data_IF_137368029970
#
_entry.id   IF_137368029970
#
_cell.length_a   1.000
_cell.length_b   1.000
_cell.length_c   1.000
_cell.angle_alpha   90.00
_cell.angle_beta   90.00
_cell.angle_gamma   90.00
#
_symmetry.space_group_name_H-M   'P 1'
#
loop_
_entity.id
_entity.type
_entity.pdbx_description
1 polymer ?
#
# COMPACT_ATOMS: atom_id res chain seq x y z
N UNK A 1 -8.00 -35.74 -108.66
CA UNK A 1 -7.00 -36.88 -107.92
C UNK A 1 -6.90 -36.25 -106.76
N UNK A 2 -7.57 -36.50 -105.88
CA UNK A 2 -8.06 -37.45 -104.70
C UNK A 2 -6.86 -37.95 -103.76
N UNK A 3 -6.65 -37.74 -102.52
CA UNK A 3 -5.88 -37.92 -100.77
C UNK A 3 -5.65 -37.26 -100.03
N UNK A 4 -6.75 -36.21 -99.18
CA UNK A 4 -6.59 -37.25 -97.85
C UNK A 4 -5.60 -36.84 -97.40
N UNK A 5 -6.06 -36.40 -95.79
CA UNK A 5 -4.95 -36.77 -94.71
C UNK A 5 -4.84 -35.79 -93.58
N UNK A 6 -5.68 -36.48 -92.72
CA UNK A 6 -6.10 -35.81 -91.03
C UNK A 6 -4.67 -35.33 -90.25
N UNK A 7 -4.58 -34.38 -89.52
CA UNK A 7 -3.55 -34.44 -88.73
C UNK A 7 -3.79 -33.26 -87.31
N UNK A 8 -4.35 -34.04 -86.77
CA UNK A 8 -5.04 -33.46 -85.19
C UNK A 8 -3.63 -33.29 -84.51
N UNK A 9 -3.30 -31.97 -84.27
CA UNK A 9 -2.24 -31.23 -83.53
C UNK A 9 -2.91 -30.26 -82.82
N UNK A 10 -3.13 -30.94 -81.13
CA UNK A 10 -3.42 -30.18 -80.19
C UNK A 10 -3.96 -29.18 -80.02
N UNK A 11 -4.91 -28.82 -79.67
CA UNK A 11 -5.41 -27.69 -78.84
C UNK A 11 -3.96 -27.77 -77.69
N UNK A 12 -3.58 -26.75 -77.87
CA UNK A 12 -3.00 -25.79 -76.75
C UNK A 12 -4.02 -24.72 -76.27
N UNK A 13 -4.60 -24.82 -75.49
CA UNK A 13 -5.15 -23.88 -75.08
C UNK A 13 -4.60 -22.81 -74.41
N UNK A 14 -4.62 -21.61 -75.22
CA UNK A 14 -3.98 -20.25 -74.64
C UNK A 14 -4.33 -19.64 -73.33
N UNK A 15 -3.42 -20.04 -72.52
CA UNK A 15 -4.51 -19.31 -71.07
C UNK A 15 -4.45 -17.96 -71.50
N UNK A 16 -5.00 -17.59 -71.51
CA UNK A 16 -5.64 -16.28 -71.75
C UNK A 16 -5.39 -15.48 -70.29
N UNK A 17 -4.65 -14.72 -70.22
CA UNK A 17 -4.30 -14.18 -68.54
C UNK A 17 -5.27 -12.97 -68.79
N UNK A 18 -6.40 -13.73 -68.16
CA UNK A 18 -7.73 -12.49 -68.00
C UNK A 18 -6.93 -12.14 -66.68
N UNK A 19 -6.52 -10.58 -66.04
CA UNK A 19 -6.43 -10.43 -64.91
C UNK A 19 -8.15 -10.67 -64.25
N UNK A 20 -7.99 -11.10 -62.82
CA UNK A 20 -8.82 -11.34 -61.84
C UNK A 20 -9.09 -9.69 -61.77
N UNK A 21 -10.47 -9.40 -62.19
CA UNK A 21 -11.26 -8.31 -62.36
C UNK A 21 -11.74 -7.85 -60.83
N UNK A 22 -11.90 -9.00 -60.17
CA UNK A 22 -12.22 -8.61 -58.11
C UNK A 22 -11.07 -8.84 -57.89
N UNK A 23 -9.58 -8.69 -58.15
CA UNK A 23 -8.58 -9.15 -57.07
C UNK A 23 -7.54 -7.64 -57.39
N UNK A 24 -7.84 -7.24 -58.30
CA UNK A 24 -7.38 -5.78 -58.47
C UNK A 24 -7.91 -4.81 -57.74
N UNK A 25 -9.06 -5.01 -58.63
CA UNK A 25 -10.78 -4.11 -57.17
C UNK A 25 -10.06 -3.77 -56.13
N UNK A 26 -9.97 -5.43 -55.56
CA UNK A 26 -9.35 -5.80 -54.13
C UNK A 26 -8.46 -5.21 -53.28
N UNK A 27 -7.33 -5.28 -53.87
CA UNK A 27 -6.10 -4.59 -53.92
C UNK A 27 -6.20 -3.25 -53.90
N UNK A 28 -7.03 -2.34 -54.91
CA UNK A 28 -7.13 -0.95 -55.05
C UNK A 28 -7.80 -0.73 -53.34
N UNK A 29 -9.07 -1.29 -53.18
CA UNK A 29 -10.37 -1.01 -52.12
C UNK A 29 -9.26 -0.88 -50.73
N UNK A 30 -8.41 -2.24 -51.04
CA UNK A 30 -7.25 -2.36 -49.17
C UNK A 30 -6.01 -1.29 -49.18
N UNK A 31 -6.00 -0.68 -50.51
CA UNK A 31 -5.05 0.35 -50.54
C UNK A 31 -5.24 1.76 -50.29
N UNK A 32 -6.54 2.00 -50.51
CA UNK A 32 -7.38 3.15 -49.90
C UNK A 32 -7.91 2.58 -48.52
N UNK A 33 -8.08 1.83 -48.04
CA UNK A 33 -8.56 1.57 -46.56
C UNK A 33 -7.46 1.52 -45.62
N UNK A 34 -6.26 1.13 -46.12
CA UNK A 34 -4.93 1.07 -45.32
C UNK A 34 -3.93 2.88 -45.50
N UNK A 35 -4.16 3.42 -46.86
CA UNK A 35 -4.18 5.03 -46.37
C UNK A 35 -5.04 5.55 -45.64
N UNK A 36 -6.13 5.24 -45.83
CA UNK A 36 -7.37 5.78 -44.43
C UNK A 36 -6.41 5.51 -42.95
N UNK A 37 -6.50 4.48 -42.57
CA UNK A 37 -6.17 4.16 -41.70
C UNK A 37 -4.70 4.63 -41.46
N UNK A 38 -3.58 4.72 -42.25
CA UNK A 38 -2.27 5.49 -41.69
C UNK A 38 -2.39 6.73 -41.83
N UNK A 39 -3.31 7.71 -42.09
CA UNK A 39 -3.53 9.07 -41.54
C UNK A 39 -4.01 9.34 -40.47
N UNK A 40 -2.83 10.70 -40.40
CA UNK A 40 -3.05 11.07 -38.66
C UNK A 40 -4.95 11.65 -38.29
N UNK A 41 -5.11 11.62 -37.25
CA UNK A 41 -6.31 12.22 -36.81
C UNK A 41 -6.63 13.50 -37.20
N UNK A 42 -5.80 14.36 -37.41
CA UNK A 42 -5.80 15.21 -37.64
C UNK A 42 -6.00 15.97 -38.73
N UNK A 43 -5.00 14.71 -39.92
CA UNK A 43 -5.63 15.03 -41.41
C UNK A 43 -7.06 14.45 -41.68
N UNK A 44 -7.40 13.51 -41.74
CA UNK A 44 -8.62 13.20 -41.39
C UNK A 44 -9.81 14.53 -40.83
N UNK A 45 -9.35 15.17 -39.86
CA UNK A 45 -10.30 16.23 -40.08
C UNK A 45 -10.60 17.06 -40.80
N UNK A 46 -9.24 17.73 -41.31
CA UNK A 46 -8.90 18.59 -42.67
C UNK A 46 -9.71 18.14 -43.85
N UNK A 47 -9.18 17.07 -44.03
CA UNK A 47 -9.63 16.06 -45.64
C UNK A 47 -11.13 15.66 -45.62
N UNK A 48 -11.74 15.31 -44.52
CA UNK A 48 -13.01 14.36 -44.27
C UNK A 48 -14.10 15.35 -43.04
N UNK A 49 -14.03 16.59 -42.33
CA UNK A 49 -14.31 17.17 -41.70
C UNK A 49 -14.88 16.48 -40.53
N UNK A 50 -14.55 15.25 -40.40
CA UNK A 50 -14.73 14.23 -39.30
C UNK A 50 -13.64 14.96 -37.64
N UNK A 51 -14.33 15.46 -36.57
CA UNK A 51 -13.61 15.80 -35.74
C UNK A 51 -13.37 14.41 -34.75
N UNK A 52 -12.12 14.74 -34.41
CA UNK A 52 -11.37 13.55 -33.72
C UNK A 52 -11.47 13.13 -33.08
N UNK A 53 -12.94 12.86 -32.19
CA UNK A 53 -14.02 12.51 -31.13
C UNK A 53 -12.78 11.34 -30.11
N UNK A 54 -12.19 10.50 -31.26
CA UNK A 54 -10.73 9.64 -29.92
C UNK A 54 -9.76 10.63 -29.45
N UNK A 55 -9.08 11.63 -29.68
CA UNK A 55 -8.41 11.98 -29.45
C UNK A 55 -8.65 12.82 -28.32
N UNK A 56 -9.97 13.60 -28.51
CA UNK A 56 -10.36 14.49 -27.79
C UNK A 56 -10.77 13.46 -26.19
N UNK A 57 -11.39 11.82 -26.42
CA UNK A 57 -11.87 11.28 -25.01
C UNK A 57 -10.42 11.17 -24.35
N UNK A 58 -9.77 10.28 -25.46
CA UNK A 58 -8.14 10.25 -24.40
C UNK A 58 -7.85 11.05 -23.96
N UNK A 59 -7.33 12.39 -24.20
CA UNK A 59 -6.78 13.79 -23.50
C UNK A 59 -7.90 13.79 -22.41
N UNK A 60 -9.53 13.68 -23.14
CA UNK A 60 -10.50 13.64 -21.61
C UNK A 60 -9.98 12.49 -20.44
N UNK A 61 -9.70 11.86 -20.65
CA UNK A 61 -9.24 10.47 -19.84
C UNK A 61 -8.11 10.54 -19.15
N UNK A 62 -6.90 11.16 -19.92
CA UNK A 62 -6.16 11.55 -19.32
C UNK A 62 -6.02 12.28 -17.87
N UNK A 63 -7.20 13.59 -18.46
CA UNK A 63 -7.14 14.68 -17.06
C UNK A 63 -7.82 14.34 -16.47
N UNK A 64 -8.89 13.25 -16.71
CA UNK A 64 -10.21 12.60 -15.63
C UNK A 64 -9.18 11.79 -14.62
N UNK A 65 -8.30 11.09 -14.97
CA UNK A 65 -7.47 9.96 -14.28
C UNK A 65 -6.16 10.71 -13.19
N UNK A 66 -5.66 11.96 -14.21
CA UNK A 66 -4.70 12.98 -13.21
C UNK A 66 -5.29 13.49 -12.13
N UNK A 67 -6.78 14.21 -12.36
CA UNK A 67 -7.37 14.88 -11.64
C UNK A 67 -7.69 13.93 -10.08
N UNK A 68 -8.11 12.17 -10.64
CA UNK A 68 -8.23 11.95 -9.74
C UNK A 68 -7.68 11.22 -8.71
N UNK A 69 -6.12 10.92 -9.45
CA UNK A 69 -5.28 10.72 -8.47
C UNK A 69 -4.87 12.03 -7.40
N UNK A 70 -5.08 12.99 -8.12
CA UNK A 70 -4.46 14.22 -7.07
C UNK A 70 -5.61 14.28 -6.26
N UNK A 71 -6.68 14.25 -6.56
CA UNK A 71 -7.69 14.13 -5.14
C UNK A 71 -7.76 13.06 -4.49
N UNK A 72 -6.98 11.99 -4.88
CA UNK A 72 -7.28 11.00 -3.91
C UNK A 72 -5.93 11.06 -3.08
N UNK A 73 -4.97 11.39 -3.77
CA UNK A 73 -3.76 12.12 -2.68
C UNK A 73 -4.25 12.89 -1.93
N UNK A 74 -4.66 13.94 -2.20
CA UNK A 74 -4.63 14.90 -1.41
C UNK A 74 -6.03 14.51 -0.30
N UNK A 75 -6.80 13.78 -0.32
CA UNK A 75 -7.40 13.01 0.69
C UNK A 75 -6.62 12.24 2.00
N UNK A 76 -5.76 11.28 1.00
CA UNK A 76 -5.20 10.07 1.77
C UNK A 76 -3.41 10.89 2.65
N UNK A 77 -3.57 11.93 1.94
CA UNK A 77 -1.59 12.91 2.48
C UNK A 77 -2.24 12.96 4.36
N UNK A 78 -3.38 13.34 5.02
CA UNK A 78 -3.68 13.00 5.99
C UNK A 78 -2.94 12.04 6.67
N UNK A 79 -4.08 10.76 6.43
CA UNK A 79 -4.08 9.36 6.78
C UNK A 79 -2.56 9.24 7.14
N UNK A 80 -1.48 9.56 5.77
CA UNK A 80 -0.29 9.01 5.61
C UNK A 80 0.72 9.87 6.56
N UNK A 81 0.44 11.36 6.43
CA UNK A 81 0.87 11.86 7.38
C UNK A 81 1.10 11.33 8.77
N UNK A 82 -0.04 11.09 9.36
CA UNK A 82 -0.11 10.56 10.54
C UNK A 82 0.11 9.51 10.51
N UNK A 83 0.51 8.42 9.78
CA UNK A 83 1.20 7.28 9.77
C UNK A 83 2.47 7.44 9.90
N UNK A 84 3.42 7.94 9.26
CA UNK A 84 4.74 8.34 9.36
C UNK A 84 5.30 8.84 10.26
N UNK A 85 4.36 9.28 11.25
CA UNK A 85 5.05 10.13 12.61
C UNK A 85 5.69 9.40 13.59
N UNK A 86 6.97 9.29 13.66
CA UNK A 86 7.88 9.47 15.01
C UNK A 86 7.98 8.02 15.69
N UNK A 87 8.63 7.10 14.93
CA UNK A 87 9.35 5.80 15.57
C UNK A 87 10.72 6.10 15.76
N UNK A 88 11.14 6.85 16.08
CA UNK A 88 12.97 6.30 16.40
C UNK A 88 12.88 5.04 16.82
N UNK A 89 13.92 4.08 16.02
CA UNK A 89 14.96 3.14 16.24
C UNK A 89 15.69 3.52 17.39
N UNK A 90 15.58 3.37 18.90
CA UNK A 90 16.89 3.83 19.58
C UNK A 90 16.80 2.08 20.41
N UNK A 91 18.28 1.48 19.96
CA UNK A 91 18.66 1.00 20.91
C UNK A 91 18.69 1.13 22.67
N UNK A 92 18.67 0.08 23.67
CA UNK A 92 18.73 0.23 25.10
C UNK A 92 19.55 -1.02 25.26
N UNK A 93 20.59 -0.30 25.69
CA UNK A 93 21.72 -1.37 26.50
C UNK A 93 21.80 -1.31 28.13
N UNK A 94 21.20 -0.97 28.77
CA UNK A 94 21.19 -0.36 29.97
C UNK A 94 19.51 -0.95 31.26
N UNK A 95 19.74 -1.92 32.05
CA UNK A 95 19.04 -2.41 32.67
C UNK A 95 17.63 -1.28 33.35
N UNK A 96 18.15 0.34 33.55
CA UNK A 96 17.77 1.16 33.63
C UNK A 96 17.16 1.86 33.40
N UNK A 97 17.60 1.66 31.79
CA UNK A 97 17.27 2.53 30.87
C UNK A 97 15.98 1.44 29.68
N UNK A 98 16.06 0.23 30.37
CA UNK A 98 15.33 -0.80 29.77
C UNK A 98 13.70 -0.60 30.80
N UNK A 99 13.92 -0.15 32.33
CA UNK A 99 12.93 0.12 33.26
C UNK A 99 12.17 1.14 33.09
N UNK A 100 13.13 2.46 32.51
CA UNK A 100 13.00 3.78 32.33
C UNK A 100 12.18 4.09 31.25
N UNK A 101 12.07 2.81 29.90
CA UNK A 101 11.68 2.78 28.81
C UNK A 101 10.53 2.80 28.88
N UNK A 102 10.14 1.37 29.53
CA UNK A 102 8.83 1.05 30.34
C UNK A 102 7.84 1.82 30.82
N UNK A 103 8.56 2.46 31.59
CA UNK A 103 7.68 2.96 32.64
C UNK A 103 7.34 4.52 31.90
N UNK A 104 8.11 4.84 30.98
CA UNK A 104 8.03 6.02 29.82
C UNK A 104 6.46 5.86 28.95
N UNK A 105 6.97 4.62 28.54
CA UNK A 105 5.70 4.00 27.24
C UNK A 105 3.85 4.03 28.37
N UNK A 106 4.12 3.53 29.24
CA UNK A 106 2.90 3.94 30.61
C UNK A 106 2.85 5.10 29.95
N UNK A 107 3.55 6.11 30.67
CA UNK A 107 3.33 7.54 31.34
C UNK A 107 3.19 8.34 29.85
N UNK A 108 3.46 8.07 29.01
CA UNK A 108 3.08 8.48 27.39
C UNK A 108 1.97 8.69 26.83
N UNK A 109 1.71 7.12 27.35
CA UNK A 109 -0.05 6.66 26.93
C UNK A 109 -0.53 7.49 27.29
N UNK A 110 -0.68 7.61 29.23
CA UNK A 110 -2.15 7.75 30.17
C UNK A 110 -1.71 9.51 29.88
N UNK A 111 -0.59 10.01 29.59
CA UNK A 111 -0.68 11.74 29.18
C UNK A 111 -0.58 12.49 27.99
N UNK A 112 -0.67 10.97 27.16
CA UNK A 112 -0.55 11.66 25.83
C UNK A 112 -1.58 12.70 25.44
N UNK A 113 -2.90 13.07 25.77
CA UNK A 113 -3.89 14.03 25.85
C UNK A 113 -3.57 15.80 26.07
N UNK A 114 -2.48 15.60 26.98
CA UNK A 114 -1.86 16.67 27.69
C UNK A 114 -0.23 17.01 27.18
N UNK A 115 0.59 16.22 26.78
CA UNK A 115 1.40 15.72 25.81
C UNK A 115 1.66 16.26 24.51
N UNK A 116 0.90 15.75 24.04
CA UNK A 116 0.91 16.04 22.44
C UNK A 116 -0.07 16.96 21.78
N UNK A 117 0.90 17.45 20.52
CA UNK A 117 0.29 18.85 19.68
C UNK A 117 -0.84 18.30 18.96
N UNK A 118 -1.13 16.83 19.15
CA UNK A 118 -1.83 16.69 17.92
C UNK A 118 -3.23 16.12 18.94
N UNK A 119 -4.97 16.02 18.60
CA UNK A 119 -5.97 15.73 19.06
C UNK A 119 -6.43 14.29 19.40
N UNK A 120 -5.54 13.72 20.18
CA UNK A 120 -5.20 12.25 20.49
C UNK A 120 -7.04 12.22 21.53
N UNK A 121 -7.63 10.98 21.49
CA UNK A 121 -8.56 10.82 22.57
C UNK A 121 -8.02 8.93 22.63
N UNK A 122 -8.28 8.66 24.20
CA UNK A 122 -8.81 7.62 24.17
C UNK A 122 -9.91 6.41 24.25
N UNK A 123 -9.52 5.40 23.89
CA UNK A 123 -10.53 4.27 24.29
C UNK A 123 -11.00 4.37 25.74
N UNK A 124 -12.23 4.40 25.97
CA UNK A 124 -12.70 4.05 27.57
C UNK A 124 -13.29 3.02 27.44
N UNK A 125 -12.82 2.08 28.81
CA UNK A 125 -13.63 1.02 29.20
C UNK A 125 -14.76 1.40 30.07
N UNK A 126 -14.54 2.44 30.64
CA UNK A 126 -16.02 3.26 31.22
C UNK A 126 -15.89 4.43 31.03
N UNK A 127 -17.00 5.67 31.35
CA UNK A 127 -16.84 6.79 30.81
C UNK A 127 -15.69 7.16 31.56
N UNK A 128 -15.34 6.78 32.44
CA UNK A 128 -13.94 7.76 33.25
C UNK A 128 -12.81 7.21 33.22
N UNK A 129 -12.88 5.71 33.00
CA UNK A 129 -11.70 4.83 32.97
C UNK A 129 -11.35 4.26 31.68
N UNK A 130 -9.89 5.44 31.58
CA UNK A 130 -9.34 5.14 30.06
C UNK A 130 -8.81 3.30 30.12
N UNK A 131 -9.08 2.87 28.71
CA UNK A 131 -8.45 1.32 28.16
C UNK A 131 -7.38 0.95 28.95
N UNK A 132 -6.96 0.29 29.29
CA UNK A 132 -5.63 -0.10 29.92
C UNK A 132 -4.80 -0.66 28.95
N UNK A 133 -3.84 -0.43 28.85
CA UNK A 133 -2.85 -0.86 28.14
C UNK A 133 -2.34 -2.32 28.30
N UNK A 134 -2.62 -2.87 27.19
CA UNK A 134 -2.32 -4.55 26.95
C UNK A 134 -0.77 -4.50 26.62
N UNK A 135 0.05 -5.29 27.45
CA UNK A 135 1.42 -5.49 27.68
C UNK A 135 1.56 -6.65 27.47
N UNK A 136 2.32 -7.81 26.61
CA UNK A 136 2.72 -9.35 26.35
C UNK A 136 4.08 -9.41 26.74
N UNK A 137 4.49 -10.64 27.30
CA UNK A 137 6.06 -10.58 28.26
C UNK A 137 6.34 -11.92 27.42
N UNK A 138 7.28 -12.22 26.56
CA UNK A 138 7.76 -13.25 26.09
C UNK A 138 8.79 -13.64 26.68
N UNK A 139 9.40 -15.11 27.57
CA UNK A 139 10.41 -15.08 27.83
C UNK A 139 10.61 -16.58 27.90
N UNK A 140 12.20 -16.66 28.32
CA UNK A 140 12.46 -17.76 27.95
C UNK A 140 12.71 -18.57 29.40
N UNK A 141 12.60 -20.20 29.47
CA UNK A 141 12.98 -21.02 30.73
C UNK A 141 13.62 -22.15 30.12
N UNK A 142 14.64 -22.35 30.50
CA UNK A 142 15.54 -23.50 30.44
C UNK A 142 15.57 -23.72 29.18
N UNK A 143 16.40 -22.42 28.12
CA UNK A 143 16.44 -22.49 26.62
C UNK A 143 14.79 -22.79 25.78
N UNK A 144 14.13 -23.06 26.29
CA UNK A 144 12.53 -23.20 25.61
C UNK A 144 11.73 -21.80 25.81
N UNK A 145 10.84 -21.35 24.73
CA UNK A 145 10.16 -19.87 24.52
C UNK A 145 8.70 -20.80 25.67
N UNK A 146 8.65 -20.19 26.41
CA UNK A 146 7.42 -19.81 27.17
C UNK A 146 6.23 -18.94 26.47
N UNK A 147 4.83 -19.70 26.31
CA UNK A 147 3.92 -18.83 26.39
C UNK A 147 3.88 -17.23 26.30
N UNK A 148 3.14 -16.80 25.40
CA UNK A 148 3.14 -15.00 25.86
C UNK A 148 2.19 -14.92 27.43
N UNK A 149 2.37 -14.23 28.07
CA UNK A 149 1.56 -13.70 29.35
C UNK A 149 1.35 -12.17 29.01
N UNK A 150 0.43 -11.85 29.48
CA UNK A 150 -0.66 -10.96 28.74
C UNK A 150 -1.19 -10.40 30.46
N UNK A 151 -0.64 -8.73 30.26
CA UNK A 151 -0.69 -8.01 31.28
C UNK A 151 -1.75 -6.63 31.53
N UNK A 152 -2.45 -6.22 31.87
CA UNK A 152 -3.27 -4.97 32.02
C UNK A 152 -2.81 -4.22 32.30
N UNK A 153 -1.76 -3.44 31.85
CA UNK A 153 -1.25 -1.93 32.38
C UNK A 153 -1.86 -0.88 32.47
N UNK A 154 -2.08 -0.05 33.85
CA UNK A 154 -2.46 0.74 34.25
C UNK A 154 -2.18 2.00 34.77
N UNK A 155 -2.22 3.18 34.97
CA UNK A 155 -1.40 4.49 34.96
C UNK A 155 -0.51 4.36 36.57
N UNK A 156 -1.11 3.25 37.36
CA UNK A 156 -0.30 3.15 38.86
C UNK A 156 0.61 1.93 38.74
N UNK A 157 0.58 0.75 37.77
CA UNK A 157 1.33 -0.32 37.48
C UNK A 157 1.64 -0.84 36.07
N UNK A 158 2.80 -1.17 35.91
CA UNK A 158 3.34 -1.74 34.95
C UNK A 158 3.26 -3.27 34.91
N UNK A 159 2.79 -3.74 36.10
CA UNK A 159 2.16 -5.45 35.93
C UNK A 159 3.70 -5.87 36.17
N UNK A 160 4.26 -6.72 35.44
CA UNK A 160 5.38 -7.68 36.01
C UNK A 160 6.90 -6.85 36.18
N UNK A 161 6.45 -5.40 36.11
CA UNK A 161 7.76 -4.60 36.63
C UNK A 161 7.65 -3.98 37.79
N UNK A 162 6.19 -4.26 38.33
CA UNK A 162 6.34 -3.18 39.91
C UNK A 162 7.31 -4.07 40.93
N UNK A 163 7.27 -5.29 40.87
CA UNK A 163 8.08 -5.27 41.81
C UNK A 163 9.35 -5.93 41.78
N UNK A 164 10.28 -5.50 40.72
CA UNK A 164 11.26 -5.15 40.42
C UNK A 164 12.00 -4.03 40.85
N UNK A 165 11.85 -3.92 42.35
CA UNK A 165 13.04 -3.27 43.50
C UNK A 165 14.28 -3.52 43.26
N UNK A 166 14.83 -4.44 43.23
CA UNK A 166 16.07 -4.81 43.24
C UNK A 166 17.15 -4.80 41.87
N UNK A 167 17.87 -4.42 41.42
CA UNK A 167 18.64 -4.78 40.45
C UNK A 167 19.04 -5.99 39.84
N UNK A 168 18.98 -7.40 41.00
CA UNK A 168 19.06 -8.02 41.00
C UNK A 168 18.20 -8.97 40.12
N UNK A 169 16.93 -8.49 41.12
CA UNK A 169 15.48 -9.52 40.43
C UNK A 169 15.59 -8.61 38.76
N UNK A 170 15.67 -7.58 38.53
CA UNK A 170 15.13 -6.97 37.62
C UNK A 170 16.61 -7.22 36.82
N UNK A 171 17.56 -7.88 36.66
CA UNK A 171 18.52 -8.34 36.06
C UNK A 171 17.92 -9.42 35.69
N UNK A 172 17.59 -10.35 36.17
CA UNK A 172 17.23 -11.66 36.37
C UNK A 172 16.42 -12.00 34.87
N UNK A 173 14.91 -11.02 35.21
CA UNK A 173 13.84 -11.08 35.04
C UNK A 173 14.16 -10.58 33.45
N UNK A 174 15.08 -9.57 32.88
CA UNK A 174 15.39 -8.99 31.88
C UNK A 174 16.35 -10.02 31.10
N UNK A 175 17.34 -10.63 31.82
CA UNK A 175 17.82 -11.79 30.68
C UNK A 175 16.96 -13.13 30.33
N UNK A 176 15.61 -13.57 31.40
CA UNK A 176 14.61 -14.26 30.29
C UNK A 176 14.09 -13.40 29.54
N UNK A 177 13.74 -12.26 28.94
CA UNK A 177 13.25 -11.50 28.19
C UNK A 177 13.22 -12.00 26.88
N UNK A 178 12.25 -12.12 25.75
CA UNK A 178 12.53 -12.33 24.17
C UNK A 178 12.17 -10.74 23.77
N UNK A 179 10.78 -10.55 24.22
CA UNK A 179 10.14 -9.68 23.96
C UNK A 179 9.07 -8.86 24.42
N UNK A 180 8.98 -7.79 24.45
CA UNK A 180 7.81 -7.05 25.46
C UNK A 180 7.17 -6.40 24.26
N UNK A 181 5.93 -6.73 24.15
CA UNK A 181 4.85 -5.73 22.98
C UNK A 181 4.06 -5.21 24.11
N UNK A 182 3.41 -4.26 23.57
CA UNK A 182 2.40 -3.57 24.35
C UNK A 182 1.85 -3.05 22.79
N UNK A 183 -0.10 -3.39 23.20
CA UNK A 183 -0.71 -3.06 22.14
C UNK A 183 -1.75 -2.09 23.19
N UNK A 184 -2.32 -0.63 22.37
CA UNK A 184 -3.18 -0.01 22.69
C UNK A 184 -3.94 0.55 21.76
N UNK A 185 -5.20 0.65 21.68
CA UNK A 185 -6.45 1.44 20.80
C UNK A 185 -5.91 3.18 21.02
N UNK A 186 -6.14 4.05 20.37
CA UNK A 186 -5.54 5.27 20.12
C UNK A 186 -6.50 6.16 19.28
N UNK A 187 -7.08 7.04 19.56
CA UNK A 187 -7.85 8.13 18.33
C UNK A 187 -7.51 9.12 17.89
N UNK A 188 -7.58 9.34 16.73
CA UNK A 188 -7.02 10.77 16.51
C UNK A 188 -8.00 11.42 15.96
N UNK A 189 -8.32 12.57 15.74
CA UNK A 189 -9.10 13.61 15.29
C UNK A 189 -8.27 14.64 14.48
N UNK A 190 -8.51 14.48 13.06
CA UNK A 190 -7.80 15.39 12.50
C UNK A 190 -9.51 16.89 11.84
N UNK A 191 -8.85 17.87 12.11
CA UNK A 191 -9.27 19.01 11.70
C UNK A 191 -9.07 19.52 10.43
N UNK A 192 -9.39 19.27 9.40
CA UNK A 192 -8.85 20.01 8.04
C UNK A 192 -10.33 21.49 7.75
N UNK A 193 -9.84 22.64 7.13
CA UNK A 193 -10.50 23.44 5.97
C UNK A 193 -12.08 22.61 5.85
N UNK A 194 -12.00 21.44 5.32
CA UNK A 194 -12.48 21.02 3.94
C UNK A 194 -13.00 19.62 4.40
N UNK A 195 -12.21 18.90 5.37
CA UNK A 195 -12.98 17.68 6.09
C UNK A 195 -12.61 17.22 7.25
N UNK A 196 -13.21 16.05 7.75
CA UNK A 196 -13.60 15.99 9.98
C UNK A 196 -12.79 14.61 9.43
N UNK A 197 -12.09 13.98 9.97
CA UNK A 197 -11.55 12.39 9.52
C UNK A 197 -10.90 12.19 11.01
N UNK A 198 -11.91 11.31 11.42
CA UNK A 198 -11.64 10.64 12.87
C UNK A 198 -10.82 9.11 12.86
N UNK A 199 -9.58 9.22 12.81
CA UNK A 199 -8.45 7.67 13.27
C UNK A 199 -8.89 6.85 14.05
N UNK A 200 -8.70 5.46 13.92
CA UNK A 200 -9.03 4.74 15.28
C UNK A 200 -7.72 3.36 14.90
N UNK A 201 -6.70 4.33 15.11
CA UNK A 201 -5.44 3.56 15.89
C UNK A 201 -5.23 2.59 16.40
N UNK A 202 -4.37 1.51 15.97
CA UNK A 202 -3.86 0.06 16.81
C UNK A 202 -2.39 0.48 16.59
N UNK A 203 -2.13 0.82 18.14
CA UNK A 203 -0.91 1.64 18.41
C UNK A 203 0.13 -0.23 18.52
N UNK A 204 1.28 -0.25 17.64
CA UNK A 204 1.54 -1.70 18.49
C UNK A 204 3.30 -1.29 18.63
N UNK A 205 3.67 -1.49 19.77
CA UNK A 205 5.43 -0.89 20.32
C UNK A 205 6.16 -2.70 20.86
N UNK A 206 7.01 -2.85 20.05
CA UNK A 206 8.05 -3.82 20.57
C UNK A 206 9.69 -3.78 20.78
N UNK A 207 9.82 -4.41 22.42
CA UNK A 207 10.99 -3.69 22.64
C UNK A 207 11.66 -5.55 22.71
N UNK A 208 11.96 -6.14 21.63
CA UNK A 208 13.08 -7.04 21.45
C UNK A 208 14.55 -7.03 21.38
N UNK A 209 14.45 -8.23 22.09
CA UNK A 209 15.98 -8.72 22.19
C UNK A 209 16.73 -8.95 21.44
N UNK A 210 17.71 -8.13 20.73
CA UNK A 210 18.83 -7.92 18.88
C UNK A 210 20.02 -8.48 19.63
N UNK A 211 20.22 -9.69 19.22
CA UNK A 211 21.46 -10.35 19.59
C UNK A 211 22.03 -10.48 20.56
N UNK A 212 21.14 -10.66 21.79
CA UNK A 212 21.50 -11.27 23.15
C UNK A 212 22.37 -9.86 23.61
N UNK A 213 22.31 -9.06 23.30
CA UNK A 213 23.15 -7.42 23.84
C UNK A 213 22.46 -5.91 23.92
N UNK A 214 21.14 -6.03 23.63
CA UNK A 214 20.84 -4.85 23.46
C UNK A 214 19.04 -5.06 23.06
N UNK A 215 18.12 -4.19 24.22
CA UNK A 215 16.73 -3.66 23.07
C UNK A 215 16.63 -3.34 22.00
N UNK A 216 15.89 -3.57 21.20
CA UNK A 216 15.39 -2.31 20.39
C UNK A 216 14.04 -2.93 20.13
#
# INVERSE_FOLDING_TARGET
MRGDGDGDALLEPLVDPSPSTGQERKEDDMGSLLHEVKMSPWEKYWYHGRVPWKVVLHVLLMLCGTLQIMLYDNQNSAYVRASYRNWLEESIFTVNDTLLAVAHVRDAYFSIKELSVATYDYHYASPSVVQPMLMSVIQYQNKTILPRREFNITPTSLGPFDDLHTSAAALSFLHSIVSIDFAFPLRDIDYGPFYFDCFDWTVRLTLAMHENSHLR
#
